data_IF_386449081800
#
_entry.id   IF_386449081800
#
_cell.length_a   1.000
_cell.length_b   1.000
_cell.length_c   1.000
_cell.angle_alpha   90.00
_cell.angle_beta   90.00
_cell.angle_gamma   90.00
#
_symmetry.space_group_name_H-M   'P 1'
#
loop_
_entity.id
_entity.type
_entity.pdbx_description
1 polymer ?
#
# COMPACT_ATOMS: atom_id res chain seq x y z
N UNK A 1 -2.00 4.31 -26.30
CA UNK A 1 -2.92 3.83 -25.72
C UNK A 1 -3.52 2.43 -25.62
N UNK A 2 -3.29 1.87 -26.00
CA UNK A 2 -3.87 0.14 -25.76
C UNK A 2 -2.47 0.00 -24.38
N UNK A 3 -1.12 -0.04 -24.69
CA UNK A 3 -0.36 -0.18 -23.48
C UNK A 3 -0.57 0.10 -22.04
N UNK A 4 -0.73 1.48 -22.10
CA UNK A 4 -0.98 2.37 -20.41
C UNK A 4 -2.59 2.11 -20.04
N UNK A 5 -3.39 1.06 -21.04
CA UNK A 5 -4.72 0.50 -20.88
C UNK A 5 -4.38 -1.02 -19.85
N UNK A 6 -3.21 -1.53 -20.21
CA UNK A 6 -3.25 -2.94 -20.57
C UNK A 6 -2.67 -2.76 -18.78
N UNK A 7 -1.47 -1.97 -18.61
CA UNK A 7 -0.65 -1.45 -17.40
C UNK A 7 -1.70 -0.96 -16.25
N UNK A 8 -3.07 0.00 -16.43
CA UNK A 8 -4.07 0.45 -15.38
C UNK A 8 -5.14 -1.05 -14.60
N UNK A 9 -4.91 -1.98 -15.99
CA UNK A 9 -5.78 -2.85 -15.50
C UNK A 9 -4.91 -4.31 -15.00
N UNK A 10 -3.34 -4.69 -15.03
CA UNK A 10 -2.51 -5.31 -14.48
C UNK A 10 -2.58 -4.55 -12.77
N UNK A 11 -2.19 -3.31 -12.74
CA UNK A 11 -1.88 -2.86 -11.30
C UNK A 11 -2.94 -2.46 -10.62
N UNK A 12 -4.26 -2.14 -11.16
CA UNK A 12 -5.98 -2.44 -10.18
C UNK A 12 -5.85 -3.38 -9.23
N UNK A 13 -5.48 -4.67 -9.65
CA UNK A 13 -5.60 -5.28 -8.35
C UNK A 13 -5.18 -5.42 -7.20
N UNK A 14 -3.33 -4.86 -7.33
CA UNK A 14 -2.59 -4.58 -6.55
C UNK A 14 -3.10 -3.13 -5.84
N UNK A 15 -3.62 -2.17 -6.49
CA UNK A 15 -3.92 -0.65 -5.91
C UNK A 15 -5.11 -1.05 -5.05
N UNK A 16 -6.11 -2.00 -5.61
CA UNK A 16 -7.34 -2.58 -4.65
C UNK A 16 -7.09 -3.30 -3.31
N UNK A 17 -5.65 -4.18 -3.24
CA UNK A 17 -5.50 -4.73 -2.01
C UNK A 17 -4.50 -3.62 -0.78
N UNK A 18 -3.61 -2.60 -1.53
CA UNK A 18 -2.98 -1.56 -0.52
C UNK A 18 -4.03 -1.00 0.03
N UNK A 19 -5.15 -0.03 -0.64
CA UNK A 19 -6.61 0.55 -0.55
C UNK A 19 -7.25 -0.49 0.98
N UNK A 20 -7.24 -1.85 0.51
CA UNK A 20 -8.39 -2.53 1.67
C UNK A 20 -6.91 -2.71 2.98
N UNK A 21 -6.16 -2.32 2.91
CA UNK A 21 -4.90 -2.99 4.16
C UNK A 21 -4.42 -1.40 4.31
N UNK A 22 -4.92 -0.42 3.98
CA UNK A 22 -4.65 1.10 4.31
C UNK A 22 -5.76 1.19 5.39
N UNK A 23 -7.19 0.87 4.56
CA UNK A 23 -8.49 1.51 5.42
C UNK A 23 -8.78 0.44 6.69
N UNK A 24 -8.48 -1.26 6.90
CA UNK A 24 -7.79 -1.79 7.91
C UNK A 24 -7.18 -1.39 9.12
N UNK A 25 -5.44 -0.57 8.66
CA UNK A 25 -4.94 -0.12 9.84
C UNK A 25 -5.29 0.81 9.84
N UNK A 26 -6.28 2.05 9.43
CA UNK A 26 -7.15 2.99 9.84
C UNK A 26 -8.32 2.87 11.18
N UNK A 27 -8.92 2.20 10.60
CA UNK A 27 -10.26 0.88 11.31
C UNK A 27 -9.35 0.33 13.05
N UNK A 28 -7.98 -0.39 12.57
CA UNK A 28 -7.56 -0.87 13.69
C UNK A 28 -6.90 -0.04 14.63
N UNK A 29 -6.25 1.29 14.37
CA UNK A 29 -5.29 2.18 14.50
C UNK A 29 -6.40 3.18 14.87
N UNK A 30 -7.60 3.63 14.81
CA UNK A 30 -8.43 4.57 15.19
C UNK A 30 -7.86 6.10 14.43
N UNK A 31 -7.39 5.88 12.78
CA UNK A 31 -7.53 7.19 12.35
C UNK A 31 -8.67 7.52 11.44
N UNK A 32 -9.19 8.87 11.71
CA UNK A 32 -9.88 9.54 10.74
C UNK A 32 -9.44 9.64 9.25
N UNK A 33 -8.18 9.99 9.41
CA UNK A 33 -7.91 10.12 8.07
C UNK A 33 -6.45 9.28 7.83
N UNK A 34 -5.90 8.87 6.27
CA UNK A 34 -4.72 8.47 5.74
C UNK A 34 -4.71 9.44 4.44
N UNK A 35 -3.16 9.84 4.75
CA UNK A 35 -2.93 11.16 3.43
C UNK A 35 -2.23 10.29 2.74
N UNK A 36 -2.15 10.78 1.19
CA UNK A 36 -0.98 10.54 0.52
C UNK A 36 0.02 11.76 0.50
N UNK A 37 1.37 11.45 0.95
CA UNK A 37 2.20 12.05 1.01
C UNK A 37 2.69 13.16 -0.20
N UNK A 38 2.33 11.95 -1.55
CA UNK A 38 2.77 12.55 -2.61
C UNK A 38 2.17 13.78 -3.34
N UNK A 39 0.51 13.58 -2.63
CA UNK A 39 -0.56 15.20 -3.15
C UNK A 39 0.11 16.29 -3.07
N UNK A 40 1.40 16.54 -2.32
CA UNK A 40 1.63 18.08 -2.04
C UNK A 40 0.84 18.85 -0.76
N UNK A 41 -0.38 17.78 -0.50
CA UNK A 41 -1.15 18.45 0.85
C UNK A 41 -0.55 18.37 1.97
N UNK A 42 0.25 17.53 2.63
CA UNK A 42 1.21 17.09 3.56
C UNK A 42 2.26 17.96 3.30
N UNK A 43 2.01 18.94 4.63
CA UNK A 43 3.38 19.96 4.56
C UNK A 43 4.46 19.36 5.86
N UNK A 44 4.20 18.64 6.21
CA UNK A 44 5.00 17.83 7.70
C UNK A 44 3.95 16.50 8.43
N UNK A 45 4.65 15.69 8.36
CA UNK A 45 4.24 14.76 9.48
C UNK A 45 5.33 14.19 10.29
N UNK A 46 4.75 13.55 11.34
CA UNK A 46 5.97 12.77 12.02
C UNK A 46 5.99 11.09 11.48
N UNK A 47 7.89 10.69 11.51
CA UNK A 47 8.06 9.77 11.24
C UNK A 47 6.76 8.39 11.84
N UNK A 48 6.61 8.49 12.88
CA UNK A 48 5.72 7.81 13.50
C UNK A 48 4.35 7.55 13.24
N UNK A 49 3.76 8.56 12.31
CA UNK A 49 2.29 8.06 11.71
C UNK A 49 2.95 7.78 10.05
N UNK A 50 3.73 7.58 9.73
CA UNK A 50 3.82 7.04 8.55
C UNK A 50 3.35 5.43 8.69
N UNK A 51 2.39 5.32 8.08
CA UNK A 51 2.06 3.33 8.03
C UNK A 51 2.66 2.43 6.81
N UNK A 52 3.75 3.52 6.01
CA UNK A 52 3.96 2.80 4.50
C UNK A 52 4.69 1.55 4.84
N UNK A 53 5.54 1.45 5.66
CA UNK A 53 6.39 0.31 6.09
C UNK A 53 5.14 -1.08 6.44
N UNK A 54 4.05 -0.59 7.19
CA UNK A 54 3.20 -1.14 8.07
C UNK A 54 2.36 -1.72 6.44
N UNK A 55 1.88 -1.11 5.79
CA UNK A 55 1.31 -1.34 4.93
C UNK A 55 2.13 -2.29 3.72
N UNK A 56 3.24 -1.78 3.39
CA UNK A 56 4.15 -2.75 2.78
C UNK A 56 4.32 -4.50 3.28
N UNK A 57 4.14 -4.81 4.45
CA UNK A 57 4.58 -5.82 5.30
C UNK A 57 3.54 -6.01 5.02
N UNK A 58 2.22 -5.62 5.34
CA UNK A 58 0.87 -6.57 4.98
C UNK A 58 0.19 -7.16 3.74
N UNK A 59 1.12 -6.19 2.66
CA UNK A 59 0.85 -6.73 1.27
C UNK A 59 1.59 -7.67 0.94
N UNK A 60 2.67 -8.24 1.42
CA UNK A 60 3.58 -9.49 1.77
C UNK A 60 2.87 -10.50 2.33
N UNK A 61 2.13 -10.20 3.09
CA UNK A 61 1.91 -11.34 3.92
C UNK A 61 0.32 -11.67 2.76
N UNK A 62 -0.34 -11.14 2.03
CA UNK A 62 -1.49 -11.64 1.33
C UNK A 62 -0.92 -12.04 0.09
N UNK A 63 0.08 -11.91 -0.44
CA UNK A 63 0.86 -12.11 -1.53
C UNK A 63 1.80 -13.43 -1.00
N UNK A 64 1.60 -14.87 -1.17
CA UNK A 64 2.40 -15.80 -0.92
C UNK A 64 3.44 -15.37 -2.13
N UNK A 65 4.48 -14.55 -2.09
CA UNK A 65 6.09 -14.34 -3.07
C UNK A 65 6.21 -16.59 -2.71
N UNK A 66 6.69 -16.80 -3.83
CA UNK A 66 7.17 -18.14 -3.84
C UNK A 66 8.62 -18.24 -2.49
N UNK A 67 7.85 -18.07 -1.50
CA UNK A 67 9.51 -18.27 -0.74
C UNK A 67 10.48 -19.42 -0.73
N UNK A 68 10.29 -19.90 -2.06
CA UNK A 68 11.81 -20.89 -2.47
C UNK A 68 12.38 -20.78 -3.32
N UNK A 69 12.33 -19.34 -3.71
CA UNK A 69 13.66 -18.64 -4.29
C UNK A 69 14.30 -17.75 -4.26
N UNK A 70 15.38 -17.64 -2.60
CA UNK A 70 16.16 -16.89 -2.52
C UNK A 70 16.89 -16.74 -0.68
N UNK A 71 17.20 -17.98 -0.67
CA UNK A 71 18.15 -18.71 0.66
C UNK A 71 19.23 -18.75 -0.48
N UNK A 72 20.41 -18.14 -0.76
CA UNK A 72 21.64 -18.58 -1.04
C UNK A 72 22.62 -17.30 -0.36
#
# INVERSE_FOLDING_TARGET
GALMRRQKELLKPIFDQVTRIVHRIADEDGYDFVLDSRMGVLLFGKPEYDITDRVLTELEKLSPVDSSQGRK
#
